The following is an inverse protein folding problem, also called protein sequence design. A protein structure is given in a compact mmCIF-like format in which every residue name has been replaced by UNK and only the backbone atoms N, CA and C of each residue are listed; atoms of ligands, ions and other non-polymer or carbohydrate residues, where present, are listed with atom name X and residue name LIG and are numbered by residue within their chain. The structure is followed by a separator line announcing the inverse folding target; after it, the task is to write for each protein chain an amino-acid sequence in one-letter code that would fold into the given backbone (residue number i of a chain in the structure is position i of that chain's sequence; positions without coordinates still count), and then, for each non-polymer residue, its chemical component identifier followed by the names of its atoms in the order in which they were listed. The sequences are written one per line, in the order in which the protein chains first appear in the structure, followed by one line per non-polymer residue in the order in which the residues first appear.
data_IF_832349227916
#
_entry.id   IF_832349227916
#
_cell.length_a   1.000
_cell.length_b   1.000
_cell.length_c   1.000
_cell.angle_alpha   90.00
_cell.angle_beta   90.00
_cell.angle_gamma   90.00
#
_symmetry.space_group_name_H-M   'P 1'
#
loop_
_entity.id
_entity.type
_entity.pdbx_description
1 polymer ?
#
# COMPACT_ATOMS: atom_id res chain seq x y z
N UNK A 1 7.39 -37.50 -22.17
CA UNK A 1 7.84 -36.21 -23.00
C UNK A 1 7.05 -35.17 -22.27
N UNK A 2 7.51 -34.90 -20.74
CA UNK A 2 7.29 -33.58 -19.88
C UNK A 2 7.71 -32.64 -21.22
N UNK A 3 6.64 -31.63 -21.74
CA UNK A 3 6.96 -30.31 -21.81
C UNK A 3 7.33 -29.78 -20.95
N UNK A 4 8.66 -28.93 -21.30
CA UNK A 4 9.16 -27.94 -20.32
C UNK A 4 8.36 -26.49 -20.34
N UNK A 5 7.64 -26.29 -19.54
CA UNK A 5 6.61 -25.01 -19.33
C UNK A 5 7.72 -24.09 -19.12
N UNK A 6 7.38 -23.24 -20.60
CA UNK A 6 7.97 -21.95 -21.24
C UNK A 6 7.10 -21.14 -20.69
N UNK A 7 7.55 -19.52 -20.38
CA UNK A 7 7.19 -18.74 -19.93
C UNK A 7 5.91 -17.89 -20.71
N UNK A 8 4.78 -18.21 -21.26
CA UNK A 8 3.57 -16.84 -22.27
C UNK A 8 4.23 -15.47 -22.48
N UNK A 9 4.91 -14.97 -21.08
CA UNK A 9 4.94 -13.81 -21.84
C UNK A 9 6.07 -13.05 -20.49
N UNK A 10 6.58 -12.06 -20.51
CA UNK A 10 7.29 -10.80 -19.38
C UNK A 10 6.95 -9.87 -19.50
N UNK A 11 6.15 -9.10 -19.00
CA UNK A 11 5.45 -7.42 -18.73
C UNK A 11 6.69 -6.50 -18.10
N UNK A 12 6.75 -5.54 -18.23
CA UNK A 12 7.54 -4.26 -17.86
C UNK A 12 6.66 -3.24 -17.75
N UNK A 13 6.88 -2.52 -16.64
CA UNK A 13 6.21 -1.20 -16.58
C UNK A 13 6.90 -0.27 -15.77
N UNK A 14 7.15 1.05 -16.02
CA UNK A 14 8.07 1.62 -15.14
C UNK A 14 7.09 3.24 -14.75
N UNK A 15 5.69 3.34 -15.34
CA UNK A 15 5.25 4.24 -14.64
C UNK A 15 3.97 3.66 -13.37
N UNK A 16 4.60 3.05 -12.57
CA UNK A 16 3.74 2.05 -11.56
C UNK A 16 4.45 2.98 -9.82
N UNK A 17 3.46 3.89 -9.55
CA UNK A 17 3.61 4.24 -7.87
C UNK A 17 3.30 3.31 -7.30
N UNK A 18 3.78 3.01 -5.50
CA UNK A 18 3.49 2.42 -4.17
C UNK A 18 3.82 3.25 -3.27
N UNK A 19 2.65 3.36 -2.84
CA UNK A 19 1.96 3.83 -1.52
C UNK A 19 1.26 2.68 -0.59
N UNK A 20 1.61 2.99 0.71
CA UNK A 20 1.94 1.55 1.77
C UNK A 20 1.29 2.20 3.05
N UNK A 21 0.96 2.10 3.48
CA UNK A 21 -0.08 2.22 5.15
C UNK A 21 1.01 1.08 6.26
N UNK A 22 1.52 1.63 7.05
CA UNK A 22 2.48 0.65 8.38
C UNK A 22 2.21 1.43 9.51
N UNK A 23 1.23 0.14 10.37
CA UNK A 23 1.14 0.24 11.77
C UNK A 23 1.21 -1.04 12.23
N UNK A 24 0.95 -1.18 13.49
CA UNK A 24 0.81 -2.59 14.71
C UNK A 24 -0.58 -2.81 14.65
N UNK A 25 -0.79 -4.00 14.74
CA UNK A 25 -2.09 -4.50 14.80
C UNK A 25 -3.27 -4.57 13.64
N UNK A 26 -3.05 -4.46 12.60
CA UNK A 26 -3.63 -4.24 11.00
C UNK A 26 -4.36 -5.57 11.10
N UNK A 27 -3.81 -6.73 11.43
CA UNK A 27 -4.23 -7.88 11.61
C UNK A 27 -5.27 -8.43 12.15
N UNK A 28 -5.39 -7.76 13.34
CA UNK A 28 -6.60 -7.62 14.44
C UNK A 28 -7.70 -6.51 14.16
N UNK A 29 -7.81 -5.48 13.28
CA UNK A 29 -8.40 -4.35 12.75
C UNK A 29 -8.95 -4.40 11.40
N UNK A 30 -9.77 -6.40 10.80
CA UNK A 30 -10.10 -5.86 9.46
C UNK A 30 -10.81 -4.74 8.87
N UNK A 31 -11.57 -3.76 9.67
CA UNK A 31 -12.05 -2.42 9.06
C UNK A 31 -10.41 -1.63 8.78
N UNK A 32 -9.43 -1.74 9.20
CA UNK A 32 -8.41 -0.95 8.50
C UNK A 32 -8.24 -1.21 7.11
N UNK A 33 -8.34 -2.25 6.66
CA UNK A 33 -8.18 -2.44 4.98
C UNK A 33 -9.22 -1.92 4.11
N UNK A 34 -10.76 -2.26 4.92
CA UNK A 34 -11.71 -1.29 3.79
C UNK A 34 -11.28 0.14 3.95
N UNK A 35 -11.45 0.51 4.87
CA UNK A 35 -10.88 2.29 5.13
C UNK A 35 -10.00 2.25 4.35
N UNK A 36 -8.89 1.26 3.96
CA UNK A 36 -8.13 2.01 3.36
C UNK A 36 -8.24 1.73 1.94
N UNK A 37 -9.25 0.84 1.59
CA UNK A 37 -9.34 0.94 -0.18
C UNK A 37 -10.56 1.82 -0.25
N UNK A 38 -11.41 2.33 0.16
CA UNK A 38 -12.42 3.26 0.76
C UNK A 38 -11.69 4.94 0.37
N UNK A 39 -10.70 4.97 1.14
CA UNK A 39 -9.95 6.17 0.94
C UNK A 39 -9.42 6.39 -0.62
N UNK A 40 -8.89 5.20 -1.11
CA UNK A 40 -8.26 5.47 -2.48
C UNK A 40 -9.02 5.68 -3.41
N UNK A 41 -10.62 4.81 -3.43
CA UNK A 41 -11.95 5.02 -4.48
C UNK A 41 -12.50 6.26 -4.01
N UNK A 42 -12.54 7.15 -2.95
CA UNK A 42 -13.07 8.43 -2.93
C UNK A 42 -12.45 9.79 -3.81
N UNK A 43 -10.58 9.27 -3.94
CA UNK A 43 -10.52 10.19 -4.62
C UNK A 43 -10.16 9.98 -6.32
N UNK A 44 -10.70 8.63 -6.57
CA UNK A 44 -10.93 7.85 -8.06
C UNK A 44 -9.33 6.91 -7.98
N UNK A 45 -8.80 6.60 -7.17
CA UNK A 45 -7.34 6.38 -7.41
C UNK A 45 -7.85 4.65 -7.64
N UNK A 46 -7.07 3.97 -8.59
CA UNK A 46 -7.51 2.53 -9.18
C UNK A 46 -6.50 1.89 -8.55
N UNK A 47 -6.80 1.03 -8.08
CA UNK A 47 -5.69 -0.24 -7.25
C UNK A 47 -5.12 -1.54 -8.05
N UNK A 48 -3.61 -1.20 -8.93
CA UNK A 48 -3.68 -2.05 -9.53
C UNK A 48 -3.01 -3.81 -9.23
N UNK A 49 -2.08 -3.38 -7.68
CA UNK A 49 -1.57 -4.51 -7.35
C UNK A 49 -1.85 -4.79 -5.94
N UNK A 50 -2.02 -5.63 -5.32
CA UNK A 50 -2.20 -6.07 -3.41
C UNK A 50 -1.43 -5.99 -2.90
N UNK A 51 -0.81 -6.31 -1.85
CA UNK A 51 0.46 -6.91 -0.73
C UNK A 51 0.41 -6.44 0.39
N UNK A 52 0.22 -7.25 1.07
CA UNK A 52 0.12 -7.42 2.79
C UNK A 52 0.64 -8.28 3.53
N UNK A 53 1.35 -7.61 4.66
CA UNK A 53 1.69 -8.57 5.76
C UNK A 53 0.33 -7.67 6.91
N UNK A 54 1.76 -8.46 8.32
CA UNK A 54 0.80 -8.43 9.22
C UNK A 54 0.95 -6.79 10.28
N UNK A 55 1.86 -6.17 9.68
CA UNK A 55 2.06 -4.59 10.02
C UNK A 55 2.35 -3.35 8.59
N UNK A 56 1.83 -4.23 7.59
CA UNK A 56 2.03 -3.34 6.16
C UNK A 56 0.61 -3.87 5.15
N UNK A 57 -0.16 -2.75 4.75
CA UNK A 57 -0.77 -2.89 3.56
C UNK A 57 0.04 -2.03 2.30
N UNK A 58 0.39 -2.90 1.58
CA UNK A 58 1.13 -2.12 -0.15
C UNK A 58 0.45 -2.11 -0.82
N UNK A 59 -0.20 -1.18 -1.99
CA UNK A 59 -0.99 -1.10 -2.96
C UNK A 59 0.36 -0.58 -4.63
N UNK A 60 0.04 -1.31 -5.51
CA UNK A 60 0.68 -0.45 -6.77
C UNK A 60 -0.73 0.28 -7.36
N UNK A 61 -0.36 1.45 -8.04
CA UNK A 61 -1.07 2.41 -8.41
C UNK A 61 -0.43 3.28 -9.68
N UNK A 62 -0.77 4.18 -10.27
CA UNK A 62 -0.28 4.97 -11.34
C UNK A 62 0.79 5.73 -10.57
N UNK A 63 2.00 6.06 -10.70
CA UNK A 63 2.75 7.39 -10.45
C UNK A 63 2.20 8.83 -10.25
N UNK A 64 0.93 9.20 -11.26
CA UNK A 64 0.21 10.30 -11.16
C UNK A 64 -0.09 10.30 -10.14
N UNK A 65 -1.02 9.06 -9.61
CA UNK A 65 -2.41 9.06 -8.46
C UNK A 65 -1.47 9.13 -7.27
N UNK A 66 0.05 9.10 -6.94
CA UNK A 66 0.68 8.59 -5.97
C UNK A 66 0.49 9.93 -4.65
N UNK A 67 0.61 11.50 -5.03
CA UNK A 67 0.35 12.20 -4.57
C UNK A 67 -1.21 12.10 -3.33
N UNK A 68 -2.46 12.26 -4.40
CA UNK A 68 -3.54 11.69 -4.10
C UNK A 68 -3.57 10.64 -3.19
N UNK A 69 -3.23 9.48 -3.41
CA UNK A 69 -3.21 8.35 -2.69
C UNK A 69 -2.94 8.60 -1.22
N UNK A 70 -1.53 9.07 -1.49
CA UNK A 70 -0.95 9.69 -0.09
C UNK A 70 -2.00 10.52 0.73
N UNK A 71 -2.29 11.76 -0.18
CA UNK A 71 -2.67 12.74 1.01
C UNK A 71 -4.02 11.99 1.74
N UNK A 72 -5.18 11.32 0.97
CA UNK A 72 -6.32 10.60 1.03
C UNK A 72 -6.34 9.37 1.93
N UNK A 73 -5.05 9.09 2.16
CA UNK A 73 -4.61 7.97 3.32
C UNK A 73 -4.21 9.07 4.52
N UNK A 74 -3.22 9.40 4.50
CA UNK A 74 -3.23 10.40 6.02
C UNK A 74 -4.48 10.86 6.51
N UNK A 75 -5.36 11.34 5.42
CA UNK A 75 -6.71 12.04 6.03
C UNK A 75 -7.39 11.10 6.90
N UNK A 76 -7.07 9.80 5.97
CA UNK A 76 -8.52 8.88 6.17
C UNK A 76 -7.97 8.47 7.88
N UNK A 77 -7.14 8.32 8.01
CA UNK A 77 -5.83 7.47 9.15
C UNK A 77 -5.23 8.65 10.33
N UNK A 78 -5.61 9.82 9.93
CA UNK A 78 -5.39 11.02 10.33
C UNK A 78 -4.22 11.52 10.94
N UNK A 79 -3.33 10.92 9.82
CA UNK A 79 -1.61 10.79 10.10
C UNK A 79 -0.95 12.12 9.67
N UNK A 80 0.11 12.68 10.41
CA UNK A 80 0.47 14.18 10.46
C UNK A 80 -0.40 15.06 10.82
N UNK A 81 0.12 14.84 12.18
CA UNK A 81 -0.82 15.93 13.42
C UNK A 81 0.41 16.40 13.90
N UNK A 82 0.36 16.93 15.20
CA UNK A 82 1.73 17.19 15.69
C UNK A 82 2.41 16.34 16.46
N UNK A 83 1.82 15.06 16.57
CA UNK A 83 2.60 13.95 17.41
C UNK A 83 3.31 13.41 17.10
N UNK A 84 4.65 13.56 17.53
CA UNK A 84 5.99 12.16 16.98
C UNK A 84 5.90 11.03 17.00
N UNK A 85 6.08 11.09 16.02
CA UNK A 85 5.68 9.34 15.84
C UNK A 85 7.25 8.99 16.64
N UNK A 86 7.10 8.43 18.06
CA UNK A 86 8.12 7.57 18.77
C UNK A 86 8.60 6.85 17.69
N UNK A 87 9.52 6.77 16.86
CA UNK A 87 10.49 5.99 15.72
C UNK A 87 11.46 4.98 17.26
N UNK A 88 10.80 4.49 17.88
CA UNK A 88 11.18 3.21 18.72
C UNK A 88 12.53 2.59 17.02
N UNK A 89 13.89 3.20 16.81
CA UNK A 89 14.76 2.54 16.04
C UNK A 89 15.46 2.02 17.15
N UNK A 90 14.42 0.69 16.75
CA UNK A 90 15.47 -0.73 17.30
C UNK A 90 16.65 -0.40 16.06
N UNK A 91 17.92 -0.72 16.79
CA UNK A 91 19.20 -0.85 15.81
C UNK A 91 19.20 -2.40 15.48
N UNK A 92 18.52 -2.28 14.38
CA UNK A 92 17.97 -3.70 13.70
C UNK A 92 19.25 -4.59 13.31
N UNK A 93 20.00 -5.05 14.01
CA UNK A 93 21.03 -6.25 13.90
C UNK A 93 20.14 -7.06 13.77
#
# INVERSE_FOLDING_TARGET
LQVQGNWTNVLYDDQVGKVSLVGAGMKSHPGVTAEFMEALRDVNVNIELISTSEIRISVLIREDDLDAAARALHEQFQLGGEDEAVVYAGTGR
#
